data_IF_715765006330
#
_entry.id   IF_715765006330
#
_cell.length_a   1.000
_cell.length_b   1.000
_cell.length_c   1.000
_cell.angle_alpha   90.00
_cell.angle_beta   90.00
_cell.angle_gamma   90.00
#
_symmetry.space_group_name_H-M   'P 1'
#
loop_
_entity.id
_entity.type
_entity.pdbx_description
1 polymer ?
#
# COMPACT_ATOMS: atom_id res chain seq x y z
N UNK A 1 -8.91 27.79 -7.73
CA UNK A 1 -9.28 27.03 -8.00
C UNK A 1 -10.02 26.12 -6.62
N UNK A 2 -11.13 26.31 -6.46
CA UNK A 2 -11.25 25.68 -5.04
C UNK A 2 -11.80 23.72 -5.21
N UNK A 3 -10.78 23.17 -4.74
CA UNK A 3 -11.17 21.61 -4.63
C UNK A 3 -11.87 21.83 -3.49
N UNK A 4 -13.28 21.22 -4.03
CA UNK A 4 -14.28 20.74 -2.45
C UNK A 4 -13.78 19.45 -2.79
N UNK A 5 -13.01 19.17 -0.92
CA UNK A 5 -12.84 18.10 -0.27
C UNK A 5 -13.89 17.74 0.27
N UNK A 6 -14.52 16.61 -0.72
CA UNK A 6 -15.99 16.19 0.55
C UNK A 6 -15.31 14.61 1.20
N UNK A 7 -14.15 14.96 2.52
CA UNK A 7 -14.17 13.95 3.34
C UNK A 7 -15.88 13.13 3.50
N UNK A 8 -16.03 12.01 3.16
CA UNK A 8 -16.90 11.82 3.84
C UNK A 8 -17.11 11.56 5.37
N UNK A 9 -18.07 12.12 6.13
CA UNK A 9 -17.76 12.11 7.68
C UNK A 9 -17.42 10.93 8.27
N UNK A 10 -16.73 10.46 7.86
CA UNK A 10 -15.98 8.95 8.52
C UNK A 10 -15.78 9.15 9.84
N UNK A 11 -16.50 8.52 10.95
CA UNK A 11 -16.32 8.30 12.10
C UNK A 11 -15.76 7.20 12.49
N UNK A 12 -14.07 7.37 12.37
CA UNK A 12 -13.59 6.62 13.25
C UNK A 12 -13.89 5.80 14.44
N UNK A 13 -13.54 4.54 14.93
CA UNK A 13 -13.55 3.96 16.24
C UNK A 13 -12.89 4.55 17.16
N UNK A 14 -12.69 4.51 18.40
CA UNK A 14 -12.26 5.41 19.16
C UNK A 14 -11.05 5.29 19.08
N UNK A 15 -10.20 3.40 19.51
CA UNK A 15 -9.51 2.86 19.45
C UNK A 15 -8.45 3.37 17.95
N UNK A 16 -9.16 3.57 17.52
CA UNK A 16 -8.20 3.82 15.88
C UNK A 16 -7.86 5.60 15.87
N UNK A 17 -9.08 6.23 16.16
CA UNK A 17 -8.32 7.81 17.07
C UNK A 17 -6.98 7.82 17.70
N UNK A 18 -7.42 7.15 18.93
CA UNK A 18 -6.20 7.07 19.97
C UNK A 18 -4.99 6.69 19.07
N UNK A 19 -4.82 5.72 17.98
CA UNK A 19 -3.80 5.45 17.77
C UNK A 19 -3.46 6.16 16.69
N UNK A 20 -3.96 7.19 15.94
CA UNK A 20 -4.06 8.27 14.88
C UNK A 20 -3.28 9.24 15.75
N UNK A 21 -3.60 9.79 16.76
CA UNK A 21 -3.28 10.50 17.74
C UNK A 21 -1.89 10.54 18.47
N UNK A 22 -1.59 9.00 19.12
CA UNK A 22 -0.33 8.46 19.34
C UNK A 22 0.60 8.43 18.35
N UNK A 23 0.30 8.27 16.77
CA UNK A 23 1.27 8.06 15.48
C UNK A 23 1.68 9.64 15.15
N UNK A 24 0.63 10.67 15.13
CA UNK A 24 0.84 11.77 15.08
C UNK A 24 1.81 12.43 15.85
N UNK A 25 2.11 12.41 17.02
CA UNK A 25 3.04 12.49 17.86
C UNK A 25 4.40 12.15 18.27
N UNK A 26 4.33 11.00 17.66
CA UNK A 26 5.64 10.21 17.63
C UNK A 26 6.06 10.55 16.26
N UNK A 27 5.90 10.62 15.43
CA UNK A 27 6.03 11.19 13.59
C UNK A 27 6.24 12.32 13.85
N UNK A 28 5.76 13.10 14.48
CA UNK A 28 5.41 14.56 13.89
C UNK A 28 4.57 15.07 12.89
N UNK A 29 3.50 14.30 12.44
CA UNK A 29 2.89 14.48 11.58
C UNK A 29 1.38 14.87 11.68
N UNK A 30 0.98 15.62 10.61
CA UNK A 30 -0.73 15.81 10.72
C UNK A 30 -1.17 14.94 10.97
N UNK A 31 -2.87 14.66 11.76
CA UNK A 31 -3.46 13.30 11.41
C UNK A 31 -4.19 13.44 10.04
N UNK A 32 -4.40 14.18 9.36
CA UNK A 32 -4.79 14.55 7.99
C UNK A 32 -4.19 13.82 7.34
N UNK A 33 -2.66 14.03 6.85
CA UNK A 33 -1.43 13.18 6.05
C UNK A 33 -1.26 12.14 6.35
N UNK A 34 -1.45 11.73 7.43
CA UNK A 34 -1.38 10.22 7.83
C UNK A 34 -2.56 9.38 7.61
N UNK A 35 -3.46 9.86 6.86
CA UNK A 35 -5.07 9.27 6.99
C UNK A 35 -4.70 9.45 5.51
N UNK A 36 -4.25 10.33 4.78
CA UNK A 36 -4.42 10.52 3.23
C UNK A 36 -3.01 9.52 3.22
N UNK A 37 -1.63 9.22 3.68
CA UNK A 37 -0.70 8.41 3.57
C UNK A 37 -1.48 6.92 3.37
N UNK A 38 -1.75 6.47 4.56
CA UNK A 38 -2.62 5.58 4.75
C UNK A 38 -3.53 4.95 4.10
N UNK A 39 -4.18 5.44 3.65
CA UNK A 39 -5.53 5.30 2.38
C UNK A 39 -4.71 4.68 0.96
N UNK A 40 -3.96 5.62 0.58
CA UNK A 40 -3.13 6.10 -0.37
C UNK A 40 -2.37 4.26 -0.55
N UNK A 41 -1.70 4.05 0.63
CA UNK A 41 -0.52 2.70 0.36
C UNK A 41 -1.96 1.18 0.39
N UNK A 42 -2.64 1.56 1.00
CA UNK A 42 -4.00 0.28 1.20
C UNK A 42 -4.41 0.58 -0.51
N UNK A 43 -5.03 1.90 -0.63
CA UNK A 43 -5.47 1.40 -2.29
C UNK A 43 -3.96 1.07 -3.17
N UNK A 44 -2.83 1.47 -3.20
CA UNK A 44 -1.58 0.34 -3.86
C UNK A 44 -1.52 -1.34 -3.33
N UNK A 45 -1.69 -1.49 -2.22
CA UNK A 45 -1.69 -2.58 -1.88
C UNK A 45 -2.69 -3.30 -2.83
N UNK A 46 -3.74 -3.24 -2.94
CA UNK A 46 -4.81 -3.53 -3.45
C UNK A 46 -5.17 -3.49 -4.86
N UNK A 47 -4.45 -2.72 -5.50
CA UNK A 47 -3.77 -2.61 -7.19
C UNK A 47 -2.70 -3.82 -7.44
N UNK A 48 -1.87 -4.28 -6.35
CA UNK A 48 -1.07 -5.06 -6.27
C UNK A 48 -1.28 -6.52 -6.26
N UNK A 49 -2.94 -6.71 -5.48
CA UNK A 49 -3.03 -8.20 -5.18
C UNK A 49 -4.30 -8.50 -6.65
N UNK A 50 -4.61 -7.35 -7.07
CA UNK A 50 -5.51 -7.62 -8.08
C UNK A 50 -4.65 -7.76 -9.56
N UNK A 51 -3.40 -7.45 -9.65
CA UNK A 51 -2.12 -7.72 -10.59
C UNK A 51 -1.70 -9.33 -10.66
N UNK A 52 -1.73 -9.83 -9.26
CA UNK A 52 -1.35 -10.98 -8.68
C UNK A 52 -2.37 -11.64 -9.10
N UNK A 53 -3.43 -11.30 -8.54
CA UNK A 53 -5.00 -12.52 -9.48
C UNK A 53 -5.17 -12.48 -10.74
N UNK A 54 -4.93 -11.21 -11.53
CA UNK A 54 -4.95 -11.69 -13.12
C UNK A 54 -3.58 -12.40 -13.43
N UNK A 55 -2.42 -12.14 -12.97
CA UNK A 55 -1.10 -13.31 -13.30
C UNK A 55 -1.53 -14.49 -12.73
N UNK A 56 -2.17 -14.76 -11.99
CA UNK A 56 -2.90 -16.64 -11.48
C UNK A 56 -3.98 -16.82 -12.11
N UNK A 57 -4.96 -16.02 -12.79
CA UNK A 57 -5.48 -16.32 -13.94
C UNK A 57 -5.04 -16.75 -14.72
N UNK A 58 -4.51 -15.52 -15.88
CA UNK A 58 -3.70 -15.78 -17.11
C UNK A 58 -1.90 -16.11 -16.48
N UNK A 59 -1.89 -17.36 -16.22
CA UNK A 59 -0.34 -17.58 -16.35
C UNK A 59 0.24 -17.33 -17.44
N UNK A 60 1.87 -17.10 -17.20
CA UNK A 60 2.65 -16.93 -18.40
C UNK A 60 3.29 -18.33 -19.02
N UNK A 61 3.00 -18.06 -20.30
CA UNK A 61 3.89 -19.24 -21.30
C UNK A 61 4.82 -19.61 -20.54
N UNK A 62 5.64 -18.93 -19.90
CA UNK A 62 7.00 -19.33 -19.75
C UNK A 62 7.37 -18.84 -18.11
N UNK A 63 8.14 -19.83 -17.36
CA UNK A 63 8.63 -19.28 -16.21
C UNK A 63 10.13 -19.62 -16.04
N UNK A 64 10.69 -18.26 -15.58
CA UNK A 64 12.36 -18.42 -15.32
C UNK A 64 12.79 -18.94 -13.93
N UNK A 65 13.54 -20.11 -14.70
CA UNK A 65 14.01 -20.61 -12.97
C UNK A 65 14.85 -19.65 -12.17
N UNK A 66 14.72 -19.83 -11.01
CA UNK A 66 15.41 -19.42 -10.30
C UNK A 66 16.76 -18.94 -10.38
N UNK A 67 17.71 -20.14 -10.73
CA UNK A 67 19.02 -20.30 -10.87
C UNK A 67 19.48 -19.40 -11.90
N UNK A 68 18.22 -18.78 -12.95
CA UNK A 68 18.94 -18.44 -14.13
C UNK A 68 18.48 -17.08 -13.91
N UNK A 69 17.83 -16.21 -12.61
CA UNK A 69 17.48 -15.45 -12.26
C UNK A 69 19.07 -14.68 -11.11
N UNK A 70 19.10 -15.78 -10.29
CA UNK A 70 20.18 -15.18 -9.25
C UNK A 70 21.25 -15.04 -10.23
N UNK A 71 21.82 -16.05 -11.30
CA UNK A 71 22.93 -16.09 -12.37
C UNK A 71 23.08 -14.47 -12.83
N UNK A 72 21.41 -13.95 -13.55
CA UNK A 72 21.25 -12.81 -13.93
C UNK A 72 21.56 -11.07 -12.93
N UNK A 73 21.32 -12.03 -11.71
CA UNK A 73 21.62 -10.62 -11.05
C UNK A 73 22.45 -11.21 -10.10
N UNK A 74 23.58 -11.50 -10.51
CA UNK A 74 25.26 -11.93 -9.99
C UNK A 74 25.12 -12.03 -8.40
N UNK A 75 24.07 -13.24 -8.05
CA UNK A 75 23.61 -13.49 -6.34
C UNK A 75 23.80 -14.95 -6.26
N UNK A 76 24.34 -15.51 -7.18
CA UNK A 76 24.53 -17.39 -7.40
C UNK A 76 25.92 -17.49 -6.72
N UNK A 77 25.64 -18.08 -5.32
CA UNK A 77 26.69 -18.62 -4.73
C UNK A 77 27.78 -19.42 -5.27
#
# INVERSE_FOLDING_TARGET
MFGFTVMPNLKFPEHIQNKLISLSKELGKDIDDLIQEAVLEYLEDLEDLKVAEERLAHPPDHYIDIAAVEKDLDLAD
#
